data_IF_345231011310
#
_entry.id   IF_345231011310
#
_cell.length_a   1.000
_cell.length_b   1.000
_cell.length_c   1.000
_cell.angle_alpha   90.00
_cell.angle_beta   90.00
_cell.angle_gamma   90.00
#
_symmetry.space_group_name_H-M   'P 1'
#
loop_
_entity.id
_entity.type
_entity.pdbx_description
1 polymer ?
#
# COMPACT_ATOMS: atom_id res chain seq x y z
N UNK A 1 -22.94 -0.38 -24.36
CA UNK A 1 -23.12 0.69 -23.28
C UNK A 1 -21.97 1.97 -23.44
N UNK A 2 -22.65 3.57 -23.37
CA UNK A 2 -21.60 4.57 -23.71
C UNK A 2 -21.09 4.52 -22.29
N UNK A 3 -20.07 5.08 -22.55
CA UNK A 3 -19.15 5.49 -20.52
C UNK A 3 -20.04 6.83 -20.23
N UNK A 4 -20.91 7.59 -20.71
CA UNK A 4 -21.42 8.32 -19.48
C UNK A 4 -22.53 7.32 -18.98
N UNK A 5 -23.31 6.36 -19.73
CA UNK A 5 -24.08 5.15 -19.08
C UNK A 5 -23.77 4.49 -17.73
N UNK A 6 -22.25 3.99 -18.26
CA UNK A 6 -21.60 3.18 -17.21
C UNK A 6 -21.32 4.24 -15.99
N UNK A 7 -20.53 5.18 -16.10
CA UNK A 7 -20.77 5.86 -15.23
C UNK A 7 -21.36 6.86 -14.23
N UNK A 8 -22.79 6.84 -14.76
CA UNK A 8 -23.88 7.08 -13.90
C UNK A 8 -24.07 5.97 -13.05
N UNK A 9 -24.03 4.24 -13.90
CA UNK A 9 -24.44 3.21 -13.10
C UNK A 9 -23.44 3.01 -11.91
N UNK A 10 -22.29 2.73 -12.27
CA UNK A 10 -20.85 2.66 -11.21
C UNK A 10 -20.29 3.71 -10.28
N UNK A 11 -20.48 5.10 -10.84
CA UNK A 11 -20.12 6.06 -9.93
C UNK A 11 -19.03 6.67 -10.20
N UNK A 12 -18.49 5.66 -11.01
CA UNK A 12 -16.82 6.08 -11.55
C UNK A 12 -16.83 7.28 -12.51
N UNK A 13 -16.40 8.22 -12.28
CA UNK A 13 -15.25 9.45 -13.40
C UNK A 13 -15.12 8.82 -14.97
N UNK A 14 -16.03 9.62 -15.69
CA UNK A 14 -15.84 9.30 -16.93
C UNK A 14 -14.41 9.15 -17.73
N UNK A 15 -13.87 9.86 -17.21
CA UNK A 15 -12.07 10.05 -17.50
C UNK A 15 -11.65 8.70 -16.89
N UNK A 16 -12.03 8.15 -15.87
CA UNK A 16 -11.67 6.67 -15.56
C UNK A 16 -12.23 5.66 -16.56
N UNK A 17 -13.09 5.86 -16.98
CA UNK A 17 -13.88 4.48 -17.95
C UNK A 17 -12.96 4.80 -19.14
N UNK A 18 -12.72 6.15 -19.90
CA UNK A 18 -12.38 6.33 -21.27
C UNK A 18 -10.89 5.58 -20.66
N UNK A 19 -9.76 5.74 -19.60
CA UNK A 19 -8.74 5.28 -19.44
C UNK A 19 -9.03 3.23 -19.89
N UNK A 20 -10.00 2.77 -19.10
CA UNK A 20 -9.99 1.68 -18.99
C UNK A 20 -10.36 1.07 -20.62
N UNK A 21 -11.28 1.95 -21.30
CA UNK A 21 -11.44 1.42 -23.24
C UNK A 21 -10.55 1.72 -23.83
N UNK A 22 -9.40 2.09 -23.38
CA UNK A 22 -8.28 2.48 -23.94
C UNK A 22 -7.24 1.39 -23.41
N UNK A 23 -7.44 0.60 -22.87
CA UNK A 23 -6.12 -0.37 -22.06
C UNK A 23 -4.98 0.68 -21.21
N UNK A 24 -5.92 1.67 -21.24
CA UNK A 24 -4.75 2.56 -20.46
C UNK A 24 -4.68 2.69 -19.15
N UNK A 25 -5.61 1.25 -18.34
CA UNK A 25 -6.01 1.40 -17.31
C UNK A 25 -6.52 0.14 -16.97
N UNK A 26 -5.87 -0.97 -16.20
CA UNK A 26 -6.72 -2.06 -15.89
C UNK A 26 -8.39 -1.88 -15.31
N UNK A 27 -9.38 -2.26 -15.16
CA UNK A 27 -10.80 -2.17 -14.11
C UNK A 27 -10.23 -2.81 -13.29
N UNK A 28 -10.78 -2.06 -11.92
CA UNK A 28 -10.62 -2.42 -10.37
C UNK A 28 -11.51 -3.55 -10.59
N UNK A 29 -11.07 -4.25 -9.87
CA UNK A 29 -12.22 -5.40 -8.73
C UNK A 29 -13.42 -5.33 -8.13
N UNK A 30 -13.87 -3.97 -7.61
CA UNK A 30 -15.15 -3.03 -7.13
C UNK A 30 -15.80 -2.53 -8.40
N UNK A 31 -14.92 -1.62 -9.44
CA UNK A 31 -15.93 -1.46 -10.19
C UNK A 31 -16.22 -2.99 -11.31
N UNK A 32 -15.74 -4.02 -11.18
CA UNK A 32 -16.36 -4.80 -12.08
C UNK A 32 -17.89 -5.66 -11.80
N UNK A 33 -17.76 -6.01 -10.21
CA UNK A 33 -18.26 -6.70 -9.16
C UNK A 33 -19.96 -5.26 -9.50
N UNK A 34 -19.36 -4.06 -9.32
CA UNK A 34 -20.73 -3.15 -9.18
C UNK A 34 -21.56 -2.79 -10.78
N UNK A 35 -20.75 -3.03 -11.74
CA UNK A 35 -20.85 -3.12 -13.18
C UNK A 35 -21.87 -4.90 -13.33
N UNK A 36 -21.36 -6.13 -12.61
CA UNK A 36 -22.18 -7.21 -12.92
C UNK A 36 -23.55 -6.83 -12.21
N UNK A 37 -23.55 -6.38 -11.16
CA UNK A 37 -25.07 -6.38 -10.35
C UNK A 37 -25.55 -4.76 -11.35
N UNK A 38 -25.38 -4.08 -11.80
CA UNK A 38 -26.17 -2.95 -12.18
C UNK A 38 -26.47 -3.13 -13.60
N UNK A 39 -25.66 -4.05 -14.33
CA UNK A 39 -25.99 -4.44 -15.51
C UNK A 39 -26.05 -5.98 -16.34
N UNK A 40 -26.67 -6.81 -15.05
CA UNK A 40 -27.39 -8.27 -15.61
C UNK A 40 -27.68 -8.52 -16.63
N UNK A 41 -27.71 -7.69 -17.70
CA UNK A 41 -28.09 -7.82 -19.19
C UNK A 41 -26.98 -8.18 -19.83
N UNK A 42 -26.32 -7.77 -19.41
CA UNK A 42 -24.46 -8.18 -20.10
C UNK A 42 -24.38 -9.97 -20.89
N UNK A 43 -25.07 -10.27 -19.90
CA UNK A 43 -24.73 -12.14 -20.32
C UNK A 43 -23.85 -12.86 -19.93
N UNK A 44 -22.62 -11.75 -18.97
CA UNK A 44 -21.77 -12.49 -18.53
C UNK A 44 -22.35 -12.71 -16.81
N UNK A 45 -22.07 -14.23 -16.21
CA UNK A 45 -22.30 -14.51 -14.80
C UNK A 45 -21.03 -14.14 -14.09
N UNK A 46 -21.25 -13.57 -13.21
CA UNK A 46 -19.67 -14.17 -12.36
C UNK A 46 -19.07 -15.03 -12.02
N UNK A 47 -19.32 -16.14 -12.17
CA UNK A 47 -18.41 -17.00 -12.68
C UNK A 47 -17.51 -17.18 -13.80
N UNK A 48 -18.35 -16.66 -14.92
CA UNK A 48 -17.22 -16.58 -16.29
C UNK A 48 -16.33 -15.44 -16.33
N UNK A 49 -16.26 -14.21 -15.18
CA UNK A 49 -15.67 -12.99 -14.99
C UNK A 49 -14.48 -13.06 -13.98
N UNK A 50 -14.64 -13.91 -12.68
CA UNK A 50 -13.56 -14.27 -11.49
C UNK A 50 -12.67 -14.68 -12.17
N UNK A 51 -12.55 -15.80 -13.16
CA UNK A 51 -11.26 -16.21 -13.35
C UNK A 51 -10.02 -14.77 -14.02
N UNK A 52 -10.78 -14.10 -15.05
CA UNK A 52 -10.59 -13.38 -16.19
C UNK A 52 -10.23 -12.26 -15.27
N UNK A 53 -10.81 -11.61 -14.15
CA UNK A 53 -10.36 -11.12 -12.67
C UNK A 53 -9.34 -11.16 -11.98
N UNK A 54 -8.70 -11.96 -11.82
CA UNK A 54 -7.91 -12.65 -11.16
C UNK A 54 -8.45 -12.87 -9.82
N UNK A 55 -9.69 -13.15 -9.79
CA UNK A 55 -10.40 -14.19 -8.30
C UNK A 55 -9.93 -15.47 -8.66
N UNK A 56 -9.14 -16.08 -7.97
CA UNK A 56 -9.16 -17.86 -7.76
C UNK A 56 -10.36 -17.96 -6.64
N UNK A 57 -10.92 -18.59 -7.70
CA UNK A 57 -12.01 -19.31 -6.74
C UNK A 57 -12.05 -20.60 -6.63
N UNK A 58 -11.81 -20.93 -5.58
CA UNK A 58 -11.14 -22.65 -5.22
C UNK A 58 -12.25 -23.51 -5.42
N UNK A 59 -13.72 -23.14 -5.22
CA UNK A 59 -14.84 -23.84 -5.50
C UNK A 59 -15.08 -24.33 -3.75
N UNK A 60 -14.24 -23.69 -2.30
CA UNK A 60 -14.04 -24.28 -1.18
C UNK A 60 -14.82 -23.10 -0.37
N UNK A 61 -15.11 -23.63 0.69
CA UNK A 61 -15.57 -23.08 1.62
C UNK A 61 -14.17 -22.59 2.73
N UNK A 62 -13.42 -23.42 2.79
CA UNK A 62 -12.29 -23.21 3.54
C UNK A 62 -11.40 -21.59 3.03
N UNK A 63 -10.79 -20.77 4.38
CA UNK A 63 -10.54 -19.69 4.66
C UNK A 63 -9.39 -19.39 4.27
N UNK A 64 -8.20 -20.69 4.10
CA UNK A 64 -6.85 -20.77 3.84
C UNK A 64 -6.49 -20.59 2.40
N UNK A 65 -7.53 -20.73 0.85
CA UNK A 65 -7.77 -20.88 0.02
C UNK A 65 -7.99 -19.35 -0.64
N UNK A 66 -7.67 -18.15 0.36
CA UNK A 66 -8.82 -17.18 -0.14
C UNK A 66 -6.95 -16.12 0.29
N UNK A 67 -6.72 -15.31 -0.27
CA UNK A 67 -5.92 -14.03 -0.48
C UNK A 67 -6.00 -12.95 0.80
N UNK A 68 -7.62 -12.62 0.59
CA UNK A 68 -8.06 -11.56 1.88
C UNK A 68 -9.53 -11.84 1.71
N UNK A 69 -9.68 -11.36 2.84
CA UNK A 69 -11.47 -11.41 3.61
C UNK A 69 -12.44 -11.26 2.70
N UNK A 70 -11.81 -9.93 1.82
CA UNK A 70 -13.16 -9.62 0.97
C UNK A 70 -12.74 -10.55 -0.30
N UNK A 71 -12.34 -11.47 -0.82
CA UNK A 71 -11.91 -11.98 -1.88
C UNK A 71 -12.93 -13.57 -1.29
N UNK A 72 -12.50 -13.79 -0.09
CA UNK A 72 -13.30 -15.07 0.59
C UNK A 72 -14.80 -14.37 0.46
N UNK A 73 -14.89 -13.33 1.74
CA UNK A 73 -16.80 -12.86 1.32
C UNK A 73 -17.78 -13.02 0.10
N UNK A 74 -16.78 -12.18 -0.74
CA UNK A 74 -17.21 -12.56 -2.30
C UNK A 74 -17.53 -13.82 -2.67
N UNK A 75 -16.39 -14.84 -2.57
CA UNK A 75 -16.52 -16.16 -3.23
C UNK A 75 -17.68 -17.26 -2.33
N UNK A 76 -18.27 -16.77 -1.05
CA UNK A 76 -18.70 -17.11 -0.83
C UNK A 76 -20.27 -16.78 -0.54
N UNK A 77 -20.40 -15.24 -0.78
CA UNK A 77 -21.96 -15.12 -1.64
C UNK A 77 -21.98 -15.90 -2.37
N UNK A 78 -21.17 -15.68 -3.87
CA UNK A 78 -21.62 -16.19 -5.20
C UNK A 78 -21.28 -18.16 -4.82
N UNK A 79 -21.30 -18.52 -3.79
CA UNK A 79 -20.96 -20.02 -3.49
C UNK A 79 -23.05 -20.08 -3.20
N UNK A 80 -23.30 -18.92 -2.37
CA UNK A 80 -24.46 -19.34 -2.04
C UNK A 80 -25.83 -18.73 -3.30
N UNK A 81 -24.95 -18.14 -4.25
CA UNK A 81 -26.14 -18.08 -5.69
C UNK A 81 -26.71 -16.71 -5.17
N UNK A 82 -26.10 -15.71 -4.47
CA UNK A 82 -27.22 -14.49 -3.69
C UNK A 82 -26.57 -13.07 -4.41
N UNK A 83 -27.06 -12.31 -5.02
CA UNK A 83 -26.98 -10.93 -5.26
C UNK A 83 -27.05 -9.92 -3.84
N UNK A 84 -26.20 -8.77 -4.05
CA UNK A 84 -25.70 -8.52 -2.97
C UNK A 84 -27.12 -7.82 -2.03
N UNK A 85 -28.43 -7.76 -1.87
CA UNK A 85 -29.33 -7.37 -1.26
C UNK A 85 -29.98 -8.40 -0.02
N UNK A 86 -30.09 -9.60 -1.16
CA UNK A 86 -30.30 -11.22 -0.89
C UNK A 86 -29.34 -11.63 0.11
N UNK A 87 -28.18 -11.17 -0.16
CA UNK A 87 -27.09 -11.49 0.85
C UNK A 87 -26.84 -11.01 2.62
N UNK A 88 -27.33 -9.36 2.24
CA UNK A 88 -27.34 -8.21 3.19
C UNK A 88 -28.44 -8.97 4.13
N UNK A 89 -29.55 -9.04 3.18
CA UNK A 89 -30.94 -9.87 4.19
C UNK A 89 -30.67 -10.80 5.09
N UNK A 90 -30.11 -11.94 4.55
CA UNK A 90 -29.59 -13.06 5.10
C UNK A 90 -28.65 -13.30 6.36
N UNK A 91 -27.57 -12.07 6.19
CA UNK A 91 -27.05 -11.25 7.07
C UNK A 91 -27.27 -10.49 8.40
N UNK A 92 -28.28 -10.16 7.87
CA UNK A 92 -28.99 -8.95 9.00
C UNK A 92 -28.06 -7.66 8.95
N UNK A 93 -27.84 -7.77 7.98
CA UNK A 93 -26.84 -5.58 7.68
C UNK A 93 -27.74 -5.12 6.26
N UNK A 94 -27.07 -4.02 6.47
CA UNK A 94 -26.71 -3.28 5.26
C UNK A 94 -27.01 -3.49 3.93
N UNK A 95 -27.19 -3.45 2.92
CA UNK A 95 -26.59 -3.51 1.44
C UNK A 95 -25.37 -2.99 1.12
N UNK A 96 -25.46 -1.92 1.90
CA UNK A 96 -24.02 -1.06 1.94
C UNK A 96 -23.15 -1.22 2.31
N UNK A 97 -23.40 -2.61 3.79
CA UNK A 97 -22.02 -3.26 4.51
C UNK A 97 -21.40 -4.48 3.69
N UNK A 98 -22.61 -4.83 2.93
CA UNK A 98 -22.41 -6.39 1.89
C UNK A 98 -20.92 -5.69 0.69
N UNK A 99 -21.46 -4.23 0.08
CA UNK A 99 -20.17 -3.70 -0.89
C UNK A 99 -19.21 -2.69 -0.03
N UNK A 100 -18.99 -2.41 1.10
CA UNK A 100 -18.01 -1.81 1.39
C UNK A 100 -16.87 -3.20 1.72
N UNK A 101 -17.85 -4.31 2.20
CA UNK A 101 -16.90 -5.29 2.38
C UNK A 101 -15.77 -5.99 0.71
N UNK A 102 -17.20 -6.45 -0.16
CA UNK A 102 -16.06 -6.74 -1.17
C UNK A 102 -15.57 -5.32 -1.80
N UNK A 103 -15.39 -4.29 -1.45
CA UNK A 103 -14.41 -3.33 -2.01
C UNK A 103 -13.29 -2.94 -1.41
N UNK A 104 -13.23 -3.34 -0.03
CA UNK A 104 -11.40 -4.19 0.62
C UNK A 104 -11.84 -3.39 2.04
N UNK A 105 -13.51 -2.89 2.85
CA UNK A 105 -13.83 -2.07 4.30
C UNK A 105 -13.61 -3.67 4.99
N UNK A 106 -12.74 -3.11 5.97
CA UNK A 106 -12.61 -4.65 6.67
C UNK A 106 -13.82 -4.56 7.82
N UNK A 107 -14.15 -5.72 7.87
CA UNK A 107 -15.74 -5.90 8.38
C UNK A 107 -15.09 -5.70 10.27
N UNK A 108 -16.45 -5.16 11.55
CA UNK A 108 -16.51 -5.22 12.53
C UNK A 108 -16.49 -6.93 13.01
N UNK A 109 -16.04 -6.97 14.51
CA UNK A 109 -15.93 -8.64 14.69
C UNK A 109 -17.18 -9.40 14.50
N UNK A 110 -18.12 -8.07 15.35
CA UNK A 110 -19.91 -8.46 15.41
C UNK A 110 -20.28 -9.28 13.60
N UNK A 111 -19.86 -8.24 12.43
CA UNK A 111 -20.28 -8.91 11.48
C UNK A 111 -19.23 -10.20 10.94
N UNK A 112 -17.96 -10.21 11.53
CA UNK A 112 -17.27 -11.51 10.98
C UNK A 112 -18.00 -12.70 11.59
N UNK A 113 -18.44 -12.46 13.09
CA UNK A 113 -19.71 -13.64 14.13
C UNK A 113 -20.64 -13.63 13.32
N UNK A 114 -21.66 -13.21 12.87
CA UNK A 114 -22.71 -12.77 11.77
C UNK A 114 -22.81 -13.87 10.47
N UNK A 115 -21.71 -13.61 10.19
CA UNK A 115 -20.75 -14.17 8.69
C UNK A 115 -20.50 -15.80 8.97
N UNK A 116 -19.47 -16.12 9.88
CA UNK A 116 -19.51 -17.40 10.34
C UNK A 116 -20.49 -18.11 11.00
N UNK A 117 -21.65 -17.75 11.64
CA UNK A 117 -22.58 -17.84 11.66
C UNK A 117 -23.17 -18.55 11.21
N UNK A 118 -24.13 -17.87 10.06
CA UNK A 118 -25.13 -17.87 9.20
C UNK A 118 -24.60 -18.70 7.91
N UNK A 119 -22.97 -18.47 7.16
CA UNK A 119 -22.62 -19.41 5.83
C UNK A 119 -21.90 -20.97 6.26
N UNK A 120 -20.65 -20.34 7.20
CA UNK A 120 -19.80 -21.23 7.59
C UNK A 120 -19.68 -22.16 8.35
N UNK A 121 -20.99 -22.27 9.81
CA UNK A 121 -21.37 -23.37 10.29
C UNK A 121 -22.06 -24.39 9.83
N UNK A 122 -21.63 -26.01 10.21
CA UNK A 122 -20.91 -26.48 11.25
C UNK A 122 -19.53 -26.53 11.07
N UNK A 123 -18.94 -25.72 9.80
CA UNK A 123 -17.39 -26.38 9.16
C UNK A 123 -16.41 -25.57 9.74
N UNK A 124 -16.40 -24.61 9.62
CA UNK A 124 -15.40 -23.19 10.29
C UNK A 124 -15.91 -22.12 11.43
N UNK A 125 -15.15 -22.00 12.25
CA UNK A 125 -15.25 -21.02 13.40
C UNK A 125 -15.02 -19.98 13.44
N UNK A 126 -15.32 -18.72 14.08
CA UNK A 126 -14.83 -17.03 14.09
C UNK A 126 -13.07 -17.26 14.39
N UNK A 127 -12.83 -18.23 14.76
CA UNK A 127 -11.22 -18.54 15.71
C UNK A 127 -10.49 -18.87 13.97
N UNK A 128 -10.92 -19.75 12.99
CA UNK A 128 -10.33 -20.38 12.05
C UNK A 128 -10.39 -19.30 10.72
N UNK A 129 -11.91 -18.19 10.63
CA UNK A 129 -11.83 -17.25 9.71
C UNK A 129 -10.74 -15.82 10.43
N UNK A 130 -10.62 -15.97 11.36
CA UNK A 130 -9.59 -14.77 11.99
C UNK A 130 -8.18 -15.14 11.83
N UNK A 131 -7.97 -16.22 12.14
CA UNK A 131 -6.43 -17.13 12.10
C UNK A 131 -6.19 -17.02 10.41
N UNK A 132 -7.10 -17.37 9.71
CA UNK A 132 -6.71 -17.26 7.91
C UNK A 132 -6.53 -15.95 7.50
N UNK A 133 -7.19 -14.94 7.94
CA UNK A 133 -7.25 -13.73 7.59
C UNK A 133 -6.39 -12.52 8.34
N UNK A 134 -4.96 -11.92 8.34
CA UNK A 134 -4.13 -11.50 8.98
C UNK A 134 -4.64 -9.92 9.33
N UNK A 135 -5.74 -9.39 8.03
CA UNK A 135 -6.69 -8.31 7.93
C UNK A 135 -7.18 -8.58 9.34
N UNK A 136 -7.77 -9.10 9.31
CA UNK A 136 -8.73 -9.51 11.02
C UNK A 136 -7.58 -9.15 12.43
N UNK A 137 -6.78 -9.28 12.46
CA UNK A 137 -5.87 -9.95 13.60
C UNK A 137 -5.06 -8.20 13.79
N UNK A 138 -5.36 -6.97 13.42
CA UNK A 138 -4.63 -5.73 13.81
C UNK A 138 -3.36 -5.78 15.09
N UNK A 139 -2.71 -5.62 15.24
CA UNK A 139 -1.75 -5.62 16.12
C UNK A 139 -1.90 -4.71 17.41
N UNK A 140 -1.50 -4.12 18.01
CA UNK A 140 -1.22 -3.10 19.35
C UNK A 140 -1.66 -2.01 18.74
N UNK A 141 -0.94 -1.68 18.06
CA UNK A 141 -0.25 -0.56 17.75
C UNK A 141 -0.82 0.14 16.53
N UNK A 142 -1.67 -1.34 15.53
CA UNK A 142 -2.43 -0.90 14.54
C UNK A 142 -4.08 -0.39 14.78
N UNK A 143 -4.08 -1.36 16.23
CA UNK A 143 -5.63 -0.61 16.96
C UNK A 143 -5.54 0.62 17.15
N UNK A 144 -4.40 0.72 18.13
CA UNK A 144 -4.66 1.97 18.17
C UNK A 144 -4.72 3.51 17.68
N UNK A 145 -3.75 3.67 16.23
CA UNK A 145 -4.04 4.18 15.02
C UNK A 145 -5.02 4.19 14.16
N UNK A 146 -5.74 2.95 14.22
CA UNK A 146 -7.06 3.06 13.65
C UNK A 146 -8.40 3.93 14.51
N UNK A 147 -8.41 3.69 15.80
CA UNK A 147 -8.94 4.53 16.72
C UNK A 147 -8.56 6.25 16.96
N UNK A 148 -7.31 6.82 16.59
CA UNK A 148 -6.85 8.00 16.06
C UNK A 148 -7.52 8.05 14.75
N UNK A 149 -7.26 7.55 13.49
CA UNK A 149 -7.67 7.87 12.18
C UNK A 149 -9.43 8.12 12.52
N UNK A 150 -10.21 6.78 13.43
CA UNK A 150 -11.63 6.77 13.38
C UNK A 150 -11.77 8.08 13.97
N UNK A 151 -11.03 8.47 15.10
CA UNK A 151 -11.44 10.27 15.86
C UNK A 151 -11.18 11.26 14.87
N UNK A 152 -10.04 11.59 14.29
CA UNK A 152 -9.76 12.21 13.00
C UNK A 152 -10.53 12.55 12.07
N UNK A 153 -10.67 11.21 11.45
CA UNK A 153 -12.35 12.01 10.61
C UNK A 153 -13.45 12.12 10.86
N UNK A 154 -13.85 12.22 11.94
CA UNK A 154 -14.68 13.13 12.78
C UNK A 154 -14.76 14.79 12.88
N UNK A 155 -13.19 14.69 12.95
CA UNK A 155 -13.09 16.20 13.30
C UNK A 155 -13.39 16.87 12.17
N UNK A 156 -13.54 18.45 12.57
CA UNK A 156 -14.19 19.42 11.18
C UNK A 156 -12.58 19.82 10.99
N UNK A 157 -12.61 20.43 9.65
CA UNK A 157 -11.89 20.64 8.89
C UNK A 157 -11.84 22.26 9.46
N UNK A 158 -10.57 22.21 9.71
CA UNK A 158 -9.78 23.39 10.25
C UNK A 158 -9.88 24.07 12.09
N UNK A 159 -10.23 22.51 12.59
CA UNK A 159 -10.05 22.54 14.00
C UNK A 159 -8.87 22.03 14.65
N UNK A 160 -8.45 23.25 15.57
CA UNK A 160 -6.80 23.02 16.33
C UNK A 160 -6.50 21.60 16.55
N UNK A 161 -7.69 20.60 16.96
CA UNK A 161 -7.85 19.35 17.56
C UNK A 161 -7.41 18.23 16.15
N UNK A 162 -7.79 18.61 15.05
CA UNK A 162 -7.71 17.79 14.09
C UNK A 162 -6.19 17.82 13.34
N UNK A 163 -5.91 19.16 13.27
CA UNK A 163 -4.08 19.52 13.19
C UNK A 163 -3.34 18.95 14.22
N UNK A 164 -3.37 18.99 15.58
CA UNK A 164 -2.85 18.49 16.73
C UNK A 164 -3.02 17.11 16.38
N UNK A 165 -3.94 15.92 16.52
CA UNK A 165 -3.75 14.74 16.16
C UNK A 165 -2.89 14.79 14.40
N UNK A 166 -2.80 14.83 13.46
CA UNK A 166 -2.42 15.29 12.70
C UNK A 166 -1.32 14.89 12.75
N UNK A 167 -0.11 15.74 13.66
CA UNK A 167 0.76 16.30 13.67
C UNK A 167 1.26 14.94 14.75
N UNK A 168 0.49 14.73 15.38
CA UNK A 168 0.68 13.33 16.70
C UNK A 168 1.05 12.36 15.80
N UNK A 169 0.11 11.92 14.91
CA UNK A 169 0.08 10.60 14.49
C UNK A 169 1.78 10.90 12.84
N UNK A 170 1.39 11.97 12.73
CA UNK A 170 2.83 11.71 11.94
C UNK A 170 4.06 11.66 12.73
N UNK A 171 4.23 12.45 13.87
CA UNK A 171 5.37 12.02 14.47
C UNK A 171 5.81 10.89 15.34
N UNK A 172 4.48 10.08 15.16
CA UNK A 172 4.92 8.97 16.12
C UNK A 172 4.85 7.84 15.08
N UNK A 173 4.51 8.23 13.42
CA UNK A 173 4.78 7.35 12.42
C UNK A 173 5.98 7.65 11.64
N UNK A 174 6.74 8.79 12.02
CA UNK A 174 8.09 9.24 10.80
C UNK A 174 8.79 8.21 10.84
N UNK A 175 9.36 7.63 12.22
CA UNK A 175 10.65 6.54 12.12
C UNK A 175 9.95 5.44 11.42
N UNK A 176 8.65 4.61 11.47
CA UNK A 176 8.44 3.68 10.20
C UNK A 176 8.25 3.95 9.02
N UNK A 177 7.84 5.51 8.44
CA UNK A 177 7.77 6.62 7.46
C UNK A 177 9.73 6.46 7.07
N UNK A 178 10.36 7.16 7.44
CA UNK A 178 11.38 6.73 7.10
C UNK A 178 12.45 5.54 6.61
N UNK A 179 11.81 4.60 7.93
CA UNK A 179 12.67 3.15 7.17
C UNK A 179 11.91 2.40 5.63
N UNK A 180 10.78 2.87 5.94
CA UNK A 180 10.12 2.31 4.54
C UNK A 180 11.13 2.73 3.25
N UNK A 181 11.14 4.38 3.06
CA UNK A 181 11.09 5.25 2.63
C UNK A 181 12.96 4.70 2.19
N UNK A 182 13.84 4.86 2.80
CA UNK A 182 15.25 4.43 2.88
C UNK A 182 15.28 3.16 2.09
N UNK A 183 14.78 2.19 2.78
CA UNK A 183 14.18 0.80 2.38
C UNK A 183 14.14 0.76 0.53
N UNK A 184 13.01 1.85 0.44
CA UNK A 184 12.89 2.06 -1.10
C UNK A 184 13.60 2.89 -1.85
N UNK A 185 14.12 3.58 -2.01
CA UNK A 185 15.07 4.54 -2.51
C UNK A 185 16.32 3.41 -2.30
N UNK A 186 16.64 2.95 -1.58
CA UNK A 186 17.52 1.80 -2.11
C UNK A 186 17.79 0.91 -2.81
N UNK A 187 16.64 0.51 -2.92
CA UNK A 187 16.15 -0.38 -3.67
C UNK A 187 15.72 0.10 -5.39
N UNK A 188 15.95 1.48 -5.43
CA UNK A 188 15.80 2.19 -6.67
C UNK A 188 17.12 3.23 -6.65
N UNK A 189 18.23 2.46 -6.16
CA UNK A 189 19.21 3.51 -6.44
C UNK A 189 19.35 4.68 -6.20
N UNK A 190 18.53 5.36 -5.20
CA UNK A 190 18.72 6.63 -5.51
C UNK A 190 18.52 6.93 -3.62
N UNK A 191 19.26 6.85 -2.96
CA UNK A 191 18.87 6.76 -1.73
C UNK A 191 19.13 8.37 -0.60
N UNK A 192 19.50 9.20 -1.73
CA UNK A 192 20.07 10.84 -1.61
C UNK A 192 17.41 11.06 -1.88
N UNK A 193 17.59 10.29 -1.93
CA UNK A 193 15.85 11.05 -2.01
C UNK A 193 14.87 10.08 -1.25
N UNK A 194 15.33 9.76 -0.13
CA UNK A 194 14.61 8.90 0.78
C UNK A 194 14.03 10.12 2.03
N UNK A 195 14.86 11.32 2.21
CA UNK A 195 14.33 12.09 3.01
C UNK A 195 13.09 12.67 2.21
N UNK A 196 12.87 13.00 1.25
CA UNK A 196 11.84 13.70 0.07
C UNK A 196 10.85 12.68 0.24
N UNK A 197 10.91 11.33 0.14
CA UNK A 197 10.17 10.43 0.10
C UNK A 197 9.24 10.07 1.31
N UNK A 198 10.04 10.12 2.65
CA UNK A 198 8.88 9.65 3.67
C UNK A 198 8.21 10.64 4.09
N UNK A 199 8.89 12.21 3.94
CA UNK A 199 8.23 13.42 4.60
C UNK A 199 7.17 13.72 3.90
N UNK A 200 6.95 13.63 2.93
CA UNK A 200 5.81 13.70 1.73
C UNK A 200 4.63 12.52 1.69
N UNK A 201 5.40 11.49 1.68
CA UNK A 201 4.56 9.77 1.74
C UNK A 201 3.96 10.08 3.19
N UNK A 202 4.55 10.39 4.06
CA UNK A 202 3.98 10.43 5.21
C UNK A 202 3.12 11.51 6.06
N UNK A 203 2.92 12.74 5.54
CA UNK A 203 1.57 13.62 5.05
C UNK A 203 0.76 13.12 4.63
N UNK A 204 1.10 13.27 2.92
CA UNK A 204 0.04 12.57 2.19
C UNK A 204 -0.93 11.11 2.70
N UNK A 205 -0.08 10.35 3.21
CA UNK A 205 -0.58 8.99 4.12
C UNK A 205 -1.59 9.35 4.96
N UNK A 206 -1.08 10.16 6.07
CA UNK A 206 -1.66 10.69 7.47
C UNK A 206 -3.09 11.61 7.25
N UNK A 207 -3.25 11.90 6.20
CA UNK A 207 -4.64 13.05 5.59
C UNK A 207 -5.45 12.15 4.93
N UNK A 208 -4.84 11.05 3.77
CA UNK A 208 -5.98 10.20 3.12
C UNK A 208 -6.01 8.69 3.52
N UNK A 209 -5.31 7.84 4.55
CA UNK A 209 -6.05 7.33 5.39
C UNK A 209 -7.26 7.13 5.73
N UNK A 210 -7.38 5.60 4.96
CA UNK A 210 -9.05 5.64 5.77
C UNK A 210 -9.12 4.20 6.44
N UNK A 211 -9.33 4.42 7.80
CA UNK A 211 -8.69 2.93 8.91
C UNK A 211 -9.42 2.08 8.47
N UNK A 212 -10.86 2.42 7.77
CA UNK A 212 -11.90 1.27 7.28
C UNK A 212 -11.06 0.08 6.17
N UNK A 213 -10.54 0.95 5.27
CA UNK A 213 -9.62 0.07 4.23
C UNK A 213 -8.76 -0.64 4.41
N UNK A 214 -7.90 -0.86 5.49
CA UNK A 214 -6.68 -1.71 5.60
C UNK A 214 -6.17 -0.76 6.95
N UNK A 215 -5.06 -1.63 7.07
CA UNK A 215 -3.72 -1.07 7.77
C UNK A 215 -3.12 0.15 7.44
N UNK A 216 -2.63 0.88 8.36
CA UNK A 216 -2.11 2.09 8.22
C UNK A 216 -0.75 1.82 7.43
N UNK A 217 -0.03 0.52 8.38
CA UNK A 217 1.54 0.56 7.73
C UNK A 217 1.88 0.09 6.95
N UNK A 218 0.89 -0.98 5.99
CA UNK A 218 0.42 -1.15 4.84
C UNK A 218 0.26 0.01 3.86
N UNK A 219 -0.94 0.79 4.20
CA UNK A 219 -1.17 1.73 3.03
C UNK A 219 -0.12 2.68 3.49
N UNK A 220 0.69 2.93 4.21
CA UNK A 220 1.83 3.73 4.15
C UNK A 220 3.07 3.46 3.31
N UNK A 221 3.25 1.98 3.16
CA UNK A 221 4.23 1.28 2.29
C UNK A 221 3.92 1.41 0.91
N UNK A 222 2.39 1.22 0.46
CA UNK A 222 2.07 1.67 -0.69
C UNK A 222 2.51 3.11 -1.06
N UNK A 223 2.05 4.05 -0.76
CA UNK A 223 2.07 5.15 -0.62
C UNK A 223 3.37 5.71 -1.00
N UNK A 224 4.55 5.44 -0.19
CA UNK A 224 5.75 6.00 -0.21
C UNK A 224 6.61 5.24 -1.85
N UNK A 225 6.01 4.66 -2.09
CA UNK A 225 6.59 3.34 -3.06
C UNK A 225 5.57 3.89 -4.03
N UNK A 226 4.47 4.40 -4.00
CA UNK A 226 4.18 5.25 -5.40
C UNK A 226 4.46 6.76 -5.84
N UNK A 227 4.81 7.04 -4.82
CA UNK A 227 5.93 8.48 -4.32
C UNK A 227 7.03 8.58 -4.92
N UNK A 228 8.07 7.60 -4.49
CA UNK A 228 8.93 6.88 -5.09
C UNK A 228 9.28 6.82 -6.48
N UNK A 229 8.25 5.92 -7.14
CA UNK A 229 8.35 5.69 -8.68
C UNK A 229 7.43 6.82 -9.00
N UNK A 230 6.93 8.03 -8.54
CA UNK A 230 7.11 9.32 -9.25
C UNK A 230 8.09 10.16 -9.36
N UNK A 231 8.30 10.44 -8.44
CA UNK A 231 9.80 11.49 -8.24
C UNK A 231 10.63 10.70 -9.69
N UNK A 232 11.01 9.32 -9.06
CA UNK A 232 12.37 8.71 -9.91
C UNK A 232 12.28 8.95 -11.32
N UNK A 233 10.62 8.95 -11.73
CA UNK A 233 10.71 8.84 -13.36
C UNK A 233 10.49 10.02 -13.48
N UNK A 234 10.03 11.23 -12.96
CA UNK A 234 10.09 12.85 -13.52
C UNK A 234 8.52 12.49 -13.08
N UNK A 235 7.86 11.94 -13.02
CA UNK A 235 6.32 12.00 -13.30
C UNK A 235 5.26 13.02 -12.24
N UNK A 236 6.27 12.47 -10.90
CA UNK A 236 5.59 13.74 -9.85
C UNK A 236 7.18 14.58 -9.98
N UNK A 237 7.03 15.88 -9.27
CA UNK A 237 7.51 16.96 -9.12
C UNK A 237 7.06 17.52 -7.44
N UNK A 238 8.04 17.31 -6.46
CA UNK A 238 7.80 17.38 -5.14
C UNK A 238 7.69 18.73 -4.74
N UNK A 239 7.06 19.47 -4.25
CA UNK A 239 7.20 20.92 -3.30
C UNK A 239 8.48 20.76 -2.29
N UNK A 240 8.04 20.02 -1.53
CA UNK A 240 8.38 19.54 -0.01
C UNK A 240 10.00 19.18 -0.07
N UNK A 241 10.33 18.13 -1.49
CA UNK A 241 11.67 18.00 -1.27
C UNK A 241 12.79 19.22 -1.93
N UNK A 242 12.31 20.04 -2.44
CA UNK A 242 12.87 21.10 -3.18
C UNK A 242 12.52 22.26 -1.88
N UNK A 243 12.02 22.43 -1.13
CA UNK A 243 11.98 23.11 -0.17
C UNK A 243 12.89 22.60 0.80
N UNK A 244 13.29 21.20 1.87
CA UNK A 244 14.56 20.80 2.61
C UNK A 244 15.43 20.67 1.73
N UNK A 245 15.71 20.63 0.19
CA UNK A 245 16.90 20.69 -0.08
C UNK A 245 17.56 21.92 -0.18
N UNK A 246 16.61 22.94 -0.91
CA UNK A 246 16.68 24.57 -1.05
C UNK A 246 17.34 25.35 0.11
N UNK A 247 16.28 25.04 1.45
CA UNK A 247 15.79 26.19 2.80
C UNK A 247 16.86 25.48 3.67
N UNK A 248 16.64 24.18 3.81
CA UNK A 248 17.14 22.92 5.03
C UNK A 248 19.20 23.35 5.41
N UNK A 249 19.48 23.30 4.48
CA UNK A 249 21.10 24.14 4.76
C UNK A 249 21.06 25.47 4.87
N UNK A 250 20.39 25.94 4.52
CA UNK A 250 20.27 27.70 4.83
C UNK A 250 19.59 28.23 6.45
N UNK A 251 18.78 27.59 6.44
CA UNK A 251 17.91 27.30 7.67
C UNK A 251 18.79 26.62 9.06
N UNK A 252 19.60 25.58 8.77
CA UNK A 252 20.75 25.59 9.85
C UNK A 252 21.72 26.51 10.30
N UNK A 253 22.21 26.54 8.86
CA UNK A 253 23.08 27.47 8.70
C UNK A 253 23.11 28.81 9.81
N UNK A 254 21.88 29.64 9.26
CA UNK A 254 20.94 30.62 10.25
C UNK A 254 20.56 30.32 11.37
N UNK A 255 20.02 29.32 11.98
CA UNK A 255 19.99 28.58 13.29
C UNK A 255 21.54 28.28 13.97
N UNK A 256 22.65 28.07 13.39
CA UNK A 256 23.93 28.11 14.39
C UNK A 256 24.39 29.62 14.40
N UNK A 257 24.50 30.51 13.57
CA UNK A 257 24.74 31.63 13.33
C UNK A 257 24.20 32.32 14.29
N UNK A 258 22.68 32.74 13.95
CA UNK A 258 22.09 33.65 14.98
C UNK A 258 22.01 33.01 16.92
N UNK A 259 22.58 31.85 16.46
CA UNK A 259 22.51 30.63 18.22
C UNK A 259 23.88 31.16 18.78
N UNK A 260 25.09 31.76 18.12
CA UNK A 260 26.34 32.45 18.52
C UNK A 260 25.96 34.12 18.57
N UNK A 261 25.10 34.71 17.96
CA UNK A 261 25.05 36.10 18.28
C UNK A 261 24.13 36.47 18.96
N UNK A 262 23.12 35.42 19.63
CA UNK A 262 21.84 36.20 20.50
C UNK A 262 22.20 35.05 21.49
N UNK A 263 22.88 34.05 21.77
CA UNK A 263 23.49 33.22 23.42
C UNK A 263 21.98 32.52 23.84
N UNK A 264 21.10 32.24 22.67
CA UNK A 264 19.58 31.60 22.70
C UNK A 264 19.49 31.16 21.57
N UNK A 265 18.53 29.95 21.64
CA UNK A 265 17.93 29.91 20.36
C UNK A 265 16.83 30.34 19.60
N UNK A 266 17.31 30.94 18.02
CA UNK A 266 16.30 31.83 17.59
C UNK A 266 15.05 31.32 17.20
N UNK A 267 13.76 32.30 16.98
CA UNK A 267 12.45 32.15 16.76
C UNK A 267 12.72 31.71 15.22
N UNK A 268 11.37 31.12 14.58
CA UNK A 268 11.14 30.86 13.39
C UNK A 268 10.76 32.51 12.82
N UNK A 269 10.48 33.31 13.30
CA UNK A 269 10.30 34.77 12.72
C UNK A 269 11.57 35.24 12.66
N UNK A 270 12.39 34.82 13.67
CA UNK A 270 13.90 35.97 13.59
C UNK A 270 14.84 35.11 12.61
N UNK A 271 14.75 33.64 12.24
CA UNK A 271 15.37 33.10 11.17
C UNK A 271 14.65 33.14 9.49
N UNK A 272 13.43 33.42 9.28
CA UNK A 272 12.78 33.88 8.22
C UNK A 272 12.99 34.92 7.87
N UNK A 273 13.47 36.19 9.20
CA UNK A 273 14.17 38.17 8.83
C UNK A 273 15.33 37.65 8.28
N UNK A 274 15.88 36.62 9.18
CA UNK A 274 17.67 36.55 8.67
C UNK A 274 17.76 35.91 7.49
N UNK A 275 16.82 35.18 6.59
CA UNK A 275 16.93 34.64 5.18
C UNK A 275 16.21 35.30 4.12
N UNK A 276 15.22 36.35 5.06
CA UNK A 276 14.68 36.47 3.84
C UNK A 276 13.56 36.03 3.19
N UNK A 277 12.82 35.02 3.83
CA UNK A 277 11.95 34.10 3.60
C UNK A 277 10.69 33.47 4.15
N UNK A 278 9.44 33.44 4.03
CA UNK A 278 8.49 33.19 4.86
C UNK A 278 8.78 32.33 6.01
N UNK A 279 8.11 32.74 7.14
CA UNK A 279 7.77 31.92 8.52
C UNK A 279 7.25 31.17 8.22
N UNK A 280 6.46 30.67 7.79
CA UNK A 280 5.49 29.70 7.40
C UNK A 280 6.87 28.45 6.20
N UNK A 281 7.74 28.81 5.45
CA UNK A 281 8.69 27.98 5.00
C UNK A 281 9.23 27.21 6.17
N UNK A 282 9.82 28.20 6.71
CA UNK A 282 10.75 28.37 8.23
C UNK A 282 10.23 27.13 9.01
N UNK A 283 9.29 27.27 9.56
CA UNK A 283 8.59 26.63 10.18
C UNK A 283 7.97 25.17 9.63
N UNK A 284 8.26 25.25 7.90
CA UNK A 284 8.18 23.46 7.18
C UNK A 284 9.14 22.89 7.50
N UNK A 285 10.41 23.92 7.36
CA UNK A 285 11.55 22.65 7.21
C UNK A 285 11.44 22.72 8.45
N UNK A 286 11.97 23.57 9.57
CA UNK A 286 12.19 23.08 11.12
C UNK A 286 11.75 21.77 11.44
N UNK A 287 9.98 21.68 11.23
CA UNK A 287 9.36 20.46 11.72
C UNK A 287 9.84 19.00 11.16
N UNK A 288 10.59 19.47 9.96
CA UNK A 288 11.30 18.25 8.92
C UNK A 288 12.64 18.03 9.41
N UNK A 289 13.17 18.98 9.64
CA UNK A 289 14.60 18.69 10.57
C UNK A 289 14.46 18.01 11.98
N UNK A 290 13.60 18.55 12.95
CA UNK A 290 13.56 17.84 14.01
C UNK A 290 13.44 16.19 13.96
N UNK A 291 12.36 16.18 13.21
CA UNK A 291 11.96 14.82 12.74
C UNK A 291 13.07 14.37 12.36
N UNK A 292 13.71 14.68 10.98
CA UNK A 292 14.89 13.86 10.96
C UNK A 292 16.32 13.48 12.06
N UNK A 293 16.19 14.38 12.95
CA UNK A 293 17.69 14.54 13.95
C UNK A 293 17.31 13.33 15.09
N UNK A 294 15.93 13.12 15.62
CA UNK A 294 15.74 12.04 16.14
C UNK A 294 15.42 10.73 15.99
N UNK A 295 15.80 10.41 14.64
CA UNK A 295 15.94 9.28 13.96
C UNK A 295 17.32 8.87 13.75
N UNK A 296 18.07 9.71 13.57
CA UNK A 296 20.00 9.42 13.18
C UNK A 296 20.56 9.03 14.53
N UNK A 297 19.96 8.96 16.05
CA UNK A 297 20.86 8.57 16.73
C UNK A 297 20.24 6.93 17.26
N UNK A 298 19.53 6.25 16.50
CA UNK A 298 19.37 4.89 16.21
C UNK A 298 19.55 4.00 15.02
N UNK A 299 20.32 5.05 13.82
CA UNK A 299 20.37 4.38 12.72
C UNK A 299 21.60 3.86 12.52
N UNK A 300 22.90 3.63 13.58
CA UNK A 300 24.35 3.17 12.60
C UNK A 300 24.21 1.37 12.94
N UNK A 301 23.41 1.17 14.41
CA UNK A 301 23.38 -0.09 14.21
C UNK A 301 22.83 -1.03 13.32
N UNK A 302 21.23 -0.25 13.72
CA UNK A 302 20.38 -0.60 12.59
C UNK A 302 20.63 -1.30 11.41
N UNK A 303 21.48 0.25 10.44
CA UNK A 303 21.75 -0.08 9.09
C UNK A 303 22.54 -1.77 8.80
N UNK A 304 23.39 -1.90 9.54
CA UNK A 304 24.15 -3.14 9.35
C UNK A 304 23.42 -4.39 9.77
N UNK A 305 22.30 -4.29 10.66
CA UNK A 305 21.38 -5.96 10.48
C UNK A 305 20.56 -5.28 9.55
N UNK A 306 19.91 -4.41 8.96
CA UNK A 306 18.97 -4.30 8.00
C UNK A 306 19.23 -4.06 6.34
N UNK A 307 20.58 -4.75 6.13
CA UNK A 307 20.79 -4.62 4.76
C UNK A 307 20.88 -6.12 4.82
N UNK A 308 20.64 -7.13 5.72
CA UNK A 308 20.09 -8.69 5.62
C UNK A 308 18.64 -8.48 6.12
N UNK A 309 17.78 -7.94 6.84
CA UNK A 309 16.50 -8.29 7.09
C UNK A 309 15.40 -7.61 6.10
N UNK A 310 15.48 -7.36 4.90
CA UNK A 310 14.57 -7.48 3.97
C UNK A 310 13.64 -8.23 3.58
N UNK A 311 13.40 -9.23 4.93
CA UNK A 311 12.32 -10.17 4.87
C UNK A 311 11.50 -10.02 5.34
N UNK A 312 11.10 -9.24 6.14
CA UNK A 312 9.15 -8.95 7.03
C UNK A 312 8.41 -8.38 6.38
N UNK A 313 8.10 -8.94 5.21
CA UNK A 313 6.90 -9.12 4.45
C UNK A 313 6.84 -10.60 4.14
N UNK A 314 8.13 -11.43 4.37
CA UNK A 314 7.95 -13.14 3.50
C UNK A 314 7.23 -13.94 4.90
N UNK A 315 7.41 -13.46 5.68
CA UNK A 315 6.77 -14.53 6.98
C UNK A 315 5.32 -14.65 7.11
N UNK A 316 4.52 -14.24 5.69
CA UNK A 316 3.10 -14.63 5.78
C UNK A 316 2.83 -15.80 3.87
N UNK A 317 3.79 -15.98 3.23
CA UNK A 317 3.95 -17.05 2.44
C UNK A 317 4.36 -18.53 2.71
N UNK A 318 2.88 -19.39 2.69
CA UNK A 318 3.26 -20.62 2.76
C UNK A 318 4.69 -21.27 2.63
N UNK A 319 5.38 -22.06 3.75
CA UNK A 319 6.40 -22.37 4.06
C UNK A 319 7.34 -22.79 2.65
N UNK A 320 6.73 -23.16 1.49
CA UNK A 320 7.37 -23.91 0.33
C UNK A 320 7.55 -22.81 -0.90
N UNK A 321 6.81 -22.01 -0.59
CA UNK A 321 7.08 -21.24 -1.78
C UNK A 321 8.63 -20.11 -1.50
N UNK A 322 8.89 -20.08 0.06
CA UNK A 322 9.97 -19.27 0.17
C UNK A 322 11.34 -20.07 0.22
N UNK A 323 11.36 -21.42 0.38
CA UNK A 323 12.21 -21.96 0.60
C UNK A 323 12.86 -22.20 -1.21
N UNK A 324 11.93 -22.10 -1.82
CA UNK A 324 12.24 -22.39 -3.08
C UNK A 324 12.86 -20.64 -4.35
N UNK A 325 12.54 -19.99 -3.49
CA UNK A 325 12.83 -18.49 -3.83
C UNK A 325 14.32 -18.42 -3.55
N UNK A 326 14.33 -19.19 -2.07
CA UNK A 326 15.56 -18.94 -1.55
C UNK A 326 16.75 -19.48 -1.91
N UNK A 327 16.42 -20.46 -3.11
CA UNK A 327 17.39 -21.34 -3.71
C UNK A 327 17.69 -20.39 -4.66
N UNK A 328 17.26 -19.24 -5.52
CA UNK A 328 17.72 -18.66 -6.61
C UNK A 328 18.53 -17.90 -6.18
N UNK A 329 19.38 -17.34 -7.27
CA UNK A 329 21.03 -16.61 -7.35
C UNK A 329 20.37 -15.04 -6.52
N UNK A 330 21.06 -14.23 -5.92
CA UNK A 330 20.81 -12.80 -5.72
C UNK A 330 20.24 -12.09 -6.88
N UNK A 331 21.00 -11.98 -7.77
CA UNK A 331 20.67 -11.09 -8.40
C UNK A 331 19.13 -11.94 -9.54
N UNK A 332 18.85 -12.61 -9.64
CA UNK A 332 17.38 -13.51 -10.34
C UNK A 332 16.55 -13.06 -9.17
N UNK A 333 16.74 -13.18 -7.26
CA UNK A 333 15.81 -12.85 -6.67
C UNK A 333 15.65 -11.16 -6.29
N UNK A 334 16.40 -10.44 -6.70
CA UNK A 334 16.76 -9.48 -6.74
C UNK A 334 15.36 -8.64 -8.16
N UNK A 335 15.69 -9.33 -9.29
CA UNK A 335 14.82 -8.61 -10.26
C UNK A 335 13.31 -9.67 -10.39
N UNK A 336 13.66 -10.76 -9.70
CA UNK A 336 11.59 -10.75 -9.02
C UNK A 336 10.81 -9.99 -7.94
N UNK A 337 12.12 -9.66 -7.42
CA UNK A 337 11.66 -8.69 -5.66
C UNK A 337 11.15 -7.31 -6.99
N UNK A 338 12.31 -6.72 -7.30
CA UNK A 338 11.64 -5.32 -8.05
C UNK A 338 10.42 -5.29 -9.78
N UNK A 339 10.23 -6.46 -9.74
CA UNK A 339 9.38 -6.83 -11.00
C UNK A 339 8.29 -7.28 -10.73
N UNK A 340 8.11 -7.84 -9.73
CA UNK A 340 6.87 -8.55 -8.94
C UNK A 340 6.05 -7.62 -7.60
N UNK A 341 7.36 -7.60 -6.54
CA UNK A 341 6.67 -7.47 -5.32
C UNK A 341 6.91 -5.51 -5.50
N UNK A 342 7.75 -4.96 -5.98
CA UNK A 342 7.87 -3.48 -6.11
C UNK A 342 6.96 -3.19 -7.42
N UNK A 343 6.61 -4.12 -8.35
CA UNK A 343 5.72 -3.91 -9.47
C UNK A 343 6.36 -3.36 -10.59
N UNK A 344 7.83 -3.30 -11.25
CA UNK A 344 8.14 -2.66 -11.93
C UNK A 344 8.03 -2.97 -12.81
N UNK A 345 7.61 -2.59 -13.88
CA UNK A 345 8.05 -2.60 -15.64
C UNK A 345 9.35 -3.18 -15.96
N UNK A 346 9.64 -4.32 -16.64
CA UNK A 346 10.63 -4.61 -17.09
C UNK A 346 12.24 -3.51 -17.46
N UNK A 347 11.39 -2.77 -18.64
CA UNK A 347 12.32 -1.56 -18.30
C UNK A 347 12.95 -0.10 -17.14
N UNK A 348 12.17 -0.45 -16.40
CA UNK A 348 12.67 0.52 -15.58
C UNK A 348 13.49 -0.85 -14.23
N UNK A 349 13.32 -1.90 -14.28
CA UNK A 349 14.15 -2.69 -13.68
C UNK A 349 15.40 -2.65 -14.29
N UNK A 350 15.82 -2.84 -15.52
CA UNK A 350 16.43 -2.86 -16.58
C UNK A 350 17.49 -1.44 -16.28
N UNK A 351 16.93 -0.64 -16.31
CA UNK A 351 17.22 0.73 -15.28
C UNK A 351 18.15 0.51 -14.12
N UNK A 352 17.58 -0.13 -13.32
CA UNK A 352 17.54 0.01 -12.08
C UNK A 352 19.41 -0.72 -12.03
N UNK A 353 18.93 -2.48 -12.37
CA UNK A 353 19.85 -2.74 -12.52
C UNK A 353 20.78 -3.27 -13.24
N UNK A 354 20.88 -2.35 -14.43
CA UNK A 354 22.18 -2.05 -15.62
C UNK A 354 21.82 -3.55 -16.55
N UNK A 355 21.05 -3.61 -16.45
CA UNK A 355 20.66 -4.80 -17.71
C UNK A 355 19.82 -4.08 -18.87
N UNK A 356 20.00 -4.55 -20.24
CA UNK A 356 19.26 -4.87 -20.78
C UNK A 356 17.75 -4.94 -20.60
N UNK A 357 16.37 -4.55 -21.01
CA UNK A 357 15.30 -4.62 -21.14
C UNK A 357 14.92 -6.17 -21.35
N UNK A 358 15.81 -6.81 -22.21
CA UNK A 358 15.49 -8.31 -23.14
C UNK A 358 16.00 -8.88 -21.76
N UNK A 359 17.05 -8.90 -21.86
CA UNK A 359 17.88 -9.75 -20.61
C UNK A 359 16.98 -10.12 -19.10
N UNK A 360 16.55 -9.03 -18.67
CA UNK A 360 15.54 -8.89 -17.42
C UNK A 360 14.33 -9.54 -17.96
N UNK A 361 13.94 -9.73 -19.40
CA UNK A 361 12.88 -10.07 -19.69
C UNK A 361 12.91 -11.86 -19.82
N UNK A 362 14.13 -12.02 -19.92
CA UNK A 362 14.56 -13.37 -20.20
C UNK A 362 15.05 -14.03 -18.95
N UNK A 363 15.43 -13.27 -17.90
CA UNK A 363 16.13 -13.78 -16.49
C UNK A 363 14.55 -14.19 -15.75
N UNK A 364 13.32 -12.83 -15.50
CA UNK A 364 12.12 -13.55 -15.17
C UNK A 364 11.56 -14.09 -15.71
N UNK A 365 11.34 -14.60 -16.86
CA UNK A 365 11.08 -15.77 -17.57
C UNK A 365 11.25 -17.17 -17.37
N UNK A 366 12.90 -17.33 -17.19
CA UNK A 366 13.60 -18.18 -16.51
C UNK A 366 13.02 -18.75 -15.21
N UNK A 367 13.39 -17.63 -14.43
CA UNK A 367 12.69 -17.64 -12.94
C UNK A 367 11.49 -17.67 -12.77
N UNK A 368 10.55 -17.48 -13.44
CA UNK A 368 8.84 -18.50 -13.07
C UNK A 368 8.98 -19.85 -13.79
N UNK A 369 9.21 -19.96 -14.94
CA UNK A 369 9.29 -21.29 -15.47
C UNK A 369 10.15 -22.27 -14.95
N UNK A 370 11.55 -21.88 -13.87
CA UNK A 370 11.97 -22.56 -12.86
C UNK A 370 11.38 -23.16 -11.28
N UNK A 371 10.55 -21.70 -10.72
CA UNK A 371 9.61 -22.27 -10.07
C UNK A 371 8.46 -22.51 -10.14
N UNK A 372 7.77 -22.92 -11.31
CA UNK A 372 6.66 -23.83 -11.65
C UNK A 372 6.99 -25.20 -11.97
N UNK A 373 8.37 -25.37 -12.50
CA UNK A 373 8.92 -26.76 -12.76
C UNK A 373 9.41 -27.35 -11.04
N UNK A 374 9.80 -26.55 -10.36
CA UNK A 374 10.00 -27.02 -8.71
C UNK A 374 9.21 -27.06 -8.22
N UNK A 375 7.70 -26.90 -8.44
CA UNK A 375 6.62 -27.04 -7.83
C UNK A 375 6.02 -28.12 -8.51
N UNK A 376 6.36 -28.67 -9.23
CA UNK A 376 5.79 -29.94 -10.13
C UNK A 376 4.74 -29.69 -10.85
N UNK A 377 4.42 -28.22 -10.86
CA UNK A 377 3.14 -27.44 -12.16
C UNK A 377 3.53 -27.57 -13.21
N UNK A 378 4.82 -27.89 -13.78
CA UNK A 378 5.31 -28.10 -15.71
C UNK A 378 6.19 -29.04 -16.04
N UNK A 379 6.03 -29.99 -17.18
CA UNK A 379 6.56 -31.16 -17.26
C UNK A 379 8.35 -30.49 -17.61
N UNK A 380 8.86 -31.43 -16.93
CA UNK A 380 10.64 -30.43 -17.91
C UNK A 380 10.84 -30.28 -19.04
N UNK A 381 10.79 -29.12 -19.41
CA UNK A 381 12.00 -28.94 -20.73
C UNK A 381 13.17 -27.92 -20.25
N UNK A 382 13.99 -28.46 -21.53
CA UNK A 382 15.24 -27.95 -20.58
C UNK A 382 15.49 -26.52 -20.58
N UNK A 383 15.75 -25.90 -19.18
CA UNK A 383 16.17 -24.80 -18.48
C UNK A 383 17.61 -24.48 -18.97
N UNK A 384 18.07 -23.81 -19.96
CA UNK A 384 19.36 -23.82 -20.15
C UNK A 384 19.44 -22.49 -19.31
N UNK A 385 20.90 -22.43 -18.79
CA UNK A 385 21.20 -21.04 -17.99
C UNK A 385 21.78 -20.20 -18.94
N UNK A 386 21.55 -18.85 -19.43
CA UNK A 386 21.90 -17.69 -19.70
C UNK A 386 23.12 -17.01 -18.95
#
# INVERSE_FOLDING_TARGET
MSSPQVARLTGHAPTTLARYKAGKRVPTKAFLLDLLEKAPNIGLSFDQLAPKLGYRWSGSKDPGCYESFADYFVAIRIMERRNRDQFAIKLGVATQDVIDIEHGVLPDTLLVKKFVRVFLRPDFSVADVTQAFWQLRPDALEAELRERFLTFQHLPFGDSTRKAMEDSIIVDCAPMAENIAKSVAWRFRRPELAEEIWGEGLVLAARNHDPRRGFFPGYLRARIRGLARGIIWGKMQTGVGNVLREYGPMVREAEDFLLQEFGRGPTEAEIAHYLDIPESTVGEVSRALIASQAAVSENLEFLLHHAVDVGSASELRSGKDSELVDRLGAEIKELLLLHYEDQLPTCEVATITGMTEDDVIAKVKWAVAWLRSARGDLAPRELVPV
#
